data_IF_265773664882
#
_entry.id   IF_265773664882
#
_cell.length_a   1.000
_cell.length_b   1.000
_cell.length_c   1.000
_cell.angle_alpha   90.00
_cell.angle_beta   90.00
_cell.angle_gamma   90.00
#
_symmetry.space_group_name_H-M   'P 1'
#
loop_
_entity.id
_entity.type
_entity.pdbx_description
1 polymer ?
#
# COMPACT_ATOMS: atom_id res chain seq x y z
N UNK A 1 -3.51 -5.53 17.36
CA UNK A 1 -1.93 -5.66 16.97
C UNK A 1 -2.81 -4.07 15.76
N UNK A 2 -1.47 -3.56 16.30
CA UNK A 2 -1.51 -2.15 15.82
C UNK A 2 -1.77 -1.54 14.00
N UNK A 3 -2.62 -0.81 13.90
CA UNK A 3 -2.93 -0.29 12.34
C UNK A 3 -1.71 0.29 12.18
N UNK A 4 -0.82 0.72 12.91
CA UNK A 4 0.41 1.46 12.70
C UNK A 4 1.87 0.74 12.28
N UNK A 5 1.78 -0.62 12.86
CA UNK A 5 2.56 -1.40 12.48
C UNK A 5 1.76 -2.06 10.58
N UNK A 6 1.20 -2.27 10.69
CA UNK A 6 0.14 -2.69 9.25
C UNK A 6 0.70 -1.77 8.32
N UNK A 7 0.71 -0.13 8.49
CA UNK A 7 0.90 0.81 7.65
C UNK A 7 2.86 0.90 7.15
N UNK A 8 3.52 0.46 8.63
CA UNK A 8 4.76 0.31 8.31
C UNK A 8 5.30 -0.52 7.76
N UNK A 9 4.54 -1.52 8.02
CA UNK A 9 4.95 -2.84 7.36
C UNK A 9 4.66 -2.99 5.67
N UNK A 10 3.29 -1.94 5.26
CA UNK A 10 2.37 -1.72 3.50
C UNK A 10 3.40 -0.69 2.80
N UNK A 11 4.40 0.50 3.68
CA UNK A 11 5.26 1.19 2.92
C UNK A 11 7.03 0.83 3.11
N UNK A 12 7.24 -0.21 3.90
CA UNK A 12 8.47 -0.69 3.81
C UNK A 12 8.57 -2.12 3.44
N UNK A 13 7.61 -3.16 2.32
CA UNK A 13 7.14 -4.32 2.01
C UNK A 13 8.55 -4.54 1.23
N UNK A 14 9.62 -3.95 0.50
CA UNK A 14 10.74 -4.24 -0.31
C UNK A 14 11.88 -4.55 0.52
N UNK A 15 11.87 -3.78 1.42
CA UNK A 15 13.40 -3.81 2.24
C UNK A 15 13.19 -4.85 3.22
N UNK A 16 12.08 -5.88 3.79
CA UNK A 16 12.25 -7.00 4.25
C UNK A 16 12.11 -8.19 3.61
N UNK A 17 12.13 -8.00 2.54
CA UNK A 17 12.04 -8.88 0.82
C UNK A 17 13.66 -9.00 0.54
N UNK A 18 14.23 -7.94 0.82
CA UNK A 18 15.87 -8.00 0.33
C UNK A 18 16.50 -8.73 1.03
N UNK A 19 16.22 -8.86 2.23
CA UNK A 19 17.00 -9.84 3.75
C UNK A 19 16.67 -11.65 3.16
N UNK A 20 15.93 -11.66 2.09
CA UNK A 20 15.69 -13.14 2.14
C UNK A 20 15.55 -13.76 1.01
N UNK A 21 16.55 -12.92 -0.12
CA UNK A 21 17.12 -13.74 -1.19
C UNK A 21 16.26 -13.13 -2.55
N UNK A 22 17.81 -12.79 -3.59
CA UNK A 22 17.80 -11.74 -4.94
C UNK A 22 16.43 -12.86 -5.80
N UNK A 23 15.81 -13.65 -5.53
CA UNK A 23 15.09 -14.18 -6.68
C UNK A 23 13.38 -13.74 -6.02
N UNK A 24 13.45 -13.39 -4.87
CA UNK A 24 12.10 -12.82 -4.45
C UNK A 24 11.40 -11.31 -4.73
N UNK A 25 12.83 -10.75 -5.10
CA UNK A 25 12.66 -9.37 -5.27
C UNK A 25 11.53 -8.96 -6.44
N UNK A 26 11.76 -9.54 -7.70
CA UNK A 26 10.94 -9.06 -8.68
C UNK A 26 9.15 -9.82 -8.94
N UNK A 27 9.18 -10.76 -8.08
CA UNK A 27 7.80 -11.15 -7.26
C UNK A 27 6.87 -10.02 -6.41
N UNK A 28 7.72 -9.67 -6.07
CA UNK A 28 7.31 -8.61 -4.14
C UNK A 28 6.93 -7.11 -5.37
N UNK A 29 7.83 -6.70 -5.84
CA UNK A 29 7.89 -5.63 -7.01
C UNK A 29 6.42 -5.73 -7.78
N UNK A 30 6.31 -6.68 -8.26
CA UNK A 30 4.64 -7.15 -9.43
C UNK A 30 3.69 -6.93 -8.03
N UNK A 31 3.55 -7.49 -7.09
CA UNK A 31 3.06 -7.86 -5.98
C UNK A 31 3.25 -6.05 -4.91
N UNK A 32 3.45 -5.13 -4.92
CA UNK A 32 3.57 -4.67 -4.31
C UNK A 32 3.43 -3.55 -5.36
N UNK A 33 3.35 -3.45 -6.47
CA UNK A 33 2.53 -2.40 -7.83
C UNK A 33 1.32 -2.94 -7.83
N UNK A 34 1.23 -4.04 -7.81
CA UNK A 34 -0.60 -4.56 -7.54
C UNK A 34 -1.52 -4.32 -6.22
N UNK A 35 -0.84 -4.39 -5.35
CA UNK A 35 -1.50 -4.12 -4.27
C UNK A 35 -2.07 -2.45 -3.57
N UNK A 36 -0.47 -1.80 -4.02
CA UNK A 36 -0.21 -0.43 -3.61
C UNK A 36 -1.12 0.95 -4.45
N UNK A 37 -1.12 0.59 -6.35
CA UNK A 37 -1.66 1.12 -6.81
C UNK A 37 -3.40 0.94 -6.43
N UNK A 38 -3.67 -0.34 -6.38
CA UNK A 38 -5.58 0.07 -5.87
C UNK A 38 -5.58 0.99 -4.34
N UNK A 39 -4.49 0.51 -3.91
CA UNK A 39 -4.60 1.00 -2.22
C UNK A 39 -4.67 2.75 -2.69
N UNK A 40 -3.89 3.51 -2.56
CA UNK A 40 -3.68 4.96 -3.51
C UNK A 40 -5.21 5.30 -4.10
N UNK A 41 -5.55 4.42 -4.95
CA UNK A 41 -6.65 5.07 -5.86
C UNK A 41 -8.13 4.75 -4.95
N UNK A 42 -8.19 3.45 -3.96
CA UNK A 42 -9.14 3.78 -2.61
C UNK A 42 -8.88 4.79 -1.66
N UNK A 43 -7.57 5.19 -1.53
CA UNK A 43 -7.95 6.49 -0.55
C UNK A 43 -8.41 7.52 -1.26
N UNK A 44 -7.85 8.01 -2.62
CA UNK A 44 -8.09 8.58 -3.58
C UNK A 44 -9.43 8.98 -3.62
N UNK A 45 -10.29 8.19 -4.08
CA UNK A 45 -11.76 8.01 -3.91
C UNK A 45 -12.62 7.99 -2.70
N UNK A 46 -11.88 7.97 -1.61
CA UNK A 46 -12.75 8.16 -0.52
C UNK A 46 -12.73 9.27 -0.03
N UNK A 47 -11.42 10.23 -0.04
CA UNK A 47 -11.15 10.99 0.08
C UNK A 47 -12.05 12.14 -0.96
N UNK A 48 -12.39 11.96 -2.23
CA UNK A 48 -12.91 12.96 -2.80
C UNK A 48 -14.70 12.40 -2.80
N UNK A 49 -14.76 11.64 -2.44
CA UNK A 49 -16.17 11.26 -2.23
C UNK A 49 -16.84 12.15 -0.40
N UNK A 50 -15.97 12.19 0.54
CA UNK A 50 -15.95 12.95 1.99
C UNK A 50 -16.30 13.89 1.36
N UNK A 51 -15.45 14.69 0.78
CA UNK A 51 -15.32 16.09 0.12
C UNK A 51 -16.66 16.80 -0.70
N UNK A 52 -16.88 15.94 -1.50
CA UNK A 52 -18.73 15.98 -2.31
C UNK A 52 -19.85 15.89 -1.16
N UNK A 53 -19.38 14.95 -0.27
CA UNK A 53 -20.34 14.77 0.85
C UNK A 53 -20.58 16.24 1.74
N UNK A 54 -19.71 16.88 2.36
CA UNK A 54 -19.41 18.26 2.52
C UNK A 54 -19.84 19.68 2.12
N UNK A 55 -19.66 19.56 0.53
CA UNK A 55 -20.12 19.98 0.13
C UNK A 55 -22.15 20.10 -0.41
N UNK A 56 -22.67 19.33 -0.29
CA UNK A 56 -24.10 18.83 -0.33
C UNK A 56 -24.60 19.12 1.02
#
# INVERSE_FOLDING_TARGET
MGILRAIICVLLPPLAVLDKGCGMIIVVTVLTCFGWVPGIIAALYICLEDEKKRLQ
#
